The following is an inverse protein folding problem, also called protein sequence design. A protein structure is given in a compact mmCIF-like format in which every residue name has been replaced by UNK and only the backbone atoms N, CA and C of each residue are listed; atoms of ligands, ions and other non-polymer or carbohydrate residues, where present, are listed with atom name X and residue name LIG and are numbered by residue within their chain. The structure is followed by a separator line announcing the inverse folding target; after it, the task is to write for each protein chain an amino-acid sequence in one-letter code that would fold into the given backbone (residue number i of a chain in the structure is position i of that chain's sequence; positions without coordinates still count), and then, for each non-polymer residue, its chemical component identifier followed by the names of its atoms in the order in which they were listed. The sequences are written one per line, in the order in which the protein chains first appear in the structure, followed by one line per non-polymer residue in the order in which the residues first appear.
data_IF_396995575212
#
_entry.id   IF_396995575212
#
_cell.length_a   1.000
_cell.length_b   1.000
_cell.length_c   1.000
_cell.angle_alpha   90.00
_cell.angle_beta   90.00
_cell.angle_gamma   90.00
#
_symmetry.space_group_name_H-M   'P 1'
#
loop_
_entity.id
_entity.type
_entity.pdbx_description
1 polymer ?
#
# COMPACT_ATOMS: atom_id res chain seq x y z
N UNK A 1 3.54 -16.07 21.20
CA UNK A 1 4.56 -14.84 20.53
C UNK A 1 4.71 -13.83 20.41
N UNK A 2 5.65 -13.08 21.13
CA UNK A 2 5.71 -11.51 21.49
C UNK A 2 5.20 -10.91 20.18
N UNK A 3 3.78 -9.75 20.32
CA UNK A 3 3.65 -9.76 19.08
C UNK A 3 4.57 -8.95 18.25
N UNK A 4 4.48 -9.12 16.79
CA UNK A 4 5.46 -9.24 15.51
C UNK A 4 5.13 -7.72 15.61
N UNK A 5 6.28 -7.05 16.04
CA UNK A 5 5.90 -5.47 16.09
C UNK A 5 6.43 -5.08 14.98
N UNK A 6 5.76 -4.45 14.14
CA UNK A 6 6.38 -3.87 12.79
C UNK A 6 7.48 -3.30 13.17
N UNK A 7 8.71 -2.97 12.48
CA UNK A 7 9.97 -2.39 12.33
C UNK A 7 9.41 -1.08 11.76
N UNK A 8 9.69 -0.24 11.82
CA UNK A 8 9.45 0.85 11.02
C UNK A 8 10.51 0.99 10.01
N UNK A 9 10.36 0.84 8.89
CA UNK A 9 11.57 1.05 7.28
C UNK A 9 11.43 2.25 6.66
N UNK A 10 13.04 2.39 6.39
CA UNK A 10 13.41 3.39 5.00
C UNK A 10 12.26 4.54 4.32
N UNK A 11 11.62 3.31 3.71
CA UNK A 11 10.48 4.24 2.77
C UNK A 11 9.37 4.67 3.15
N UNK A 12 9.04 4.08 5.04
CA UNK A 12 7.86 4.69 5.30
C UNK A 12 7.61 5.96 5.41
N UNK A 13 8.62 7.02 5.94
CA UNK A 13 8.58 8.45 5.85
C UNK A 13 8.59 8.83 4.52
N UNK A 14 9.26 8.43 3.37
CA UNK A 14 9.59 8.93 2.14
C UNK A 14 8.07 8.84 1.33
N UNK A 15 7.53 7.71 1.25
CA UNK A 15 6.13 7.46 0.54
C UNK A 15 4.79 7.94 1.83
N UNK A 16 4.77 8.36 2.89
CA UNK A 16 4.03 9.47 3.37
C UNK A 16 3.97 10.60 3.04
N UNK A 17 5.34 11.23 2.50
CA UNK A 17 5.47 12.86 2.20
C UNK A 17 5.09 12.55 1.13
N UNK A 18 5.79 11.57 0.12
CA UNK A 18 5.47 12.18 -1.47
C UNK A 18 3.85 11.65 -1.66
N UNK A 19 2.84 10.58 -0.81
CA UNK A 19 1.49 10.85 -0.76
C UNK A 19 0.88 12.31 -0.62
N UNK A 20 1.27 13.00 0.21
CA UNK A 20 1.11 14.20 0.73
C UNK A 20 1.36 15.78 -0.76
N UNK A 21 1.91 15.45 -1.86
CA UNK A 21 1.62 16.19 -2.72
C UNK A 21 1.73 15.45 -4.25
N UNK A 22 1.45 14.42 -4.13
CA UNK A 22 0.95 13.84 -5.27
C UNK A 22 0.06 12.80 -5.45
N UNK A 23 -1.40 12.61 -6.10
CA UNK A 23 -2.58 12.18 -5.66
C UNK A 23 -2.50 10.24 -5.88
N UNK A 24 -0.73 9.78 -6.12
CA UNK A 24 -0.30 8.38 -6.35
C UNK A 24 0.46 8.09 -6.74
N UNK A 25 1.09 6.31 -5.83
CA UNK A 25 2.64 5.99 -6.63
C UNK A 25 2.28 4.48 -6.63
N UNK A 26 3.55 4.76 -7.71
CA UNK A 26 3.56 3.02 -7.57
C UNK A 26 4.90 2.18 -6.90
N UNK A 27 4.28 1.32 -5.96
CA UNK A 27 5.69 1.02 -5.31
C UNK A 27 6.02 -0.52 -6.09
N UNK A 28 7.23 -0.30 -6.97
CA UNK A 28 7.92 -1.57 -7.05
C UNK A 28 8.95 -2.28 -6.45
N UNK A 29 9.76 -3.48 -6.75
CA UNK A 29 10.50 -3.86 -6.06
C UNK A 29 10.49 -5.32 -6.60
N UNK A 30 11.76 -6.06 -5.30
CA UNK A 30 11.59 -7.40 -5.69
C UNK A 30 10.44 -8.37 -4.74
N UNK A 31 10.60 -9.81 -4.90
CA UNK A 31 9.45 -10.47 -4.31
C UNK A 31 10.04 -10.49 -2.86
N UNK A 32 8.92 -10.16 -1.84
CA UNK A 32 8.99 -10.42 -0.26
C UNK A 32 9.60 -9.31 0.22
N UNK A 33 10.48 -8.26 -0.74
CA UNK A 33 10.78 -6.96 0.09
C UNK A 33 9.66 -6.31 0.53
N UNK A 34 8.11 -6.95 1.19
CA UNK A 34 7.90 -6.00 1.90
C UNK A 34 6.83 -5.07 1.73
N UNK A 35 6.95 -4.79 0.39
CA UNK A 35 6.05 -3.63 -0.43
C UNK A 35 4.62 -3.33 0.43
N UNK A 36 4.03 -4.26 0.10
CA UNK A 36 2.55 -4.67 0.54
C UNK A 36 2.76 -4.74 1.97
N UNK A 37 3.61 -5.22 2.85
CA UNK A 37 3.47 -4.75 3.98
C UNK A 37 3.57 -2.83 4.62
N UNK A 38 4.61 -2.60 3.96
CA UNK A 38 4.79 -0.88 4.36
C UNK A 38 3.57 -0.35 3.57
N UNK A 39 3.11 -0.46 2.27
CA UNK A 39 1.70 0.09 1.77
C UNK A 39 0.15 -0.11 2.36
N UNK A 40 0.29 -1.41 3.08
CA UNK A 40 -1.01 -1.68 4.01
C UNK A 40 -0.91 -1.12 5.33
N UNK A 41 0.23 -0.69 5.89
CA UNK A 41 0.20 0.24 7.25
C UNK A 41 0.43 1.93 6.78
N UNK A 42 0.37 2.00 5.91
CA UNK A 42 0.45 3.54 5.56
C UNK A 42 -1.64 3.85 4.88
N UNK A 43 -1.43 3.22 4.11
CA UNK A 43 -3.26 3.09 3.48
C UNK A 43 -4.20 2.94 4.60
N UNK A 44 -5.02 4.18 4.64
CA UNK A 44 -6.36 4.13 5.20
C UNK A 44 -7.29 2.60 5.01
N UNK A 45 -7.48 2.84 3.59
CA UNK A 45 -8.20 1.60 3.17
C UNK A 45 -7.28 0.95 1.83
N UNK A 46 -7.85 -0.26 1.55
CA UNK A 46 -6.65 -1.25 0.90
C UNK A 46 -8.30 -1.86 0.00
N UNK A 47 -8.10 -1.18 -1.81
CA UNK A 47 -8.94 -1.85 -3.06
C UNK A 47 -8.01 -2.58 -3.46
N UNK A 48 -8.53 -3.95 -3.60
CA UNK A 48 -7.89 -5.48 -3.77
C UNK A 48 -8.20 -5.90 -5.30
N UNK A 49 -8.15 -4.70 -6.03
CA UNK A 49 -7.79 -5.32 -7.48
C UNK A 49 -7.40 -6.74 -7.86
N UNK A 50 -6.81 -7.08 -7.45
CA UNK A 50 -7.20 -8.99 -7.53
C UNK A 50 -7.79 -9.88 -7.10
N UNK A 51 -9.29 -9.11 -6.86
CA UNK A 51 -10.46 -9.64 -6.74
C UNK A 51 -11.54 -8.72 -7.71
N UNK A 52 -11.77 -9.89 -8.80
CA UNK A 52 -12.86 -9.53 -9.94
C UNK A 52 -14.03 -8.39 -9.31
N UNK A 53 -14.92 -8.72 -8.41
CA UNK A 53 -15.79 -8.41 -7.99
C UNK A 53 -15.31 -6.73 -7.19
N UNK A 54 -14.04 -6.77 -6.61
CA UNK A 54 -14.06 -5.28 -6.23
C UNK A 54 -13.53 -4.27 -7.63
N UNK A 55 -12.73 -5.33 -8.73
CA UNK A 55 -11.85 -4.29 -9.71
C UNK A 55 -13.75 -3.87 -10.80
N UNK A 56 -14.76 -4.69 -10.64
CA UNK A 56 -15.38 -4.02 -11.09
C UNK A 56 -15.94 -3.15 -10.83
N UNK A 57 -16.13 -3.16 -9.71
CA UNK A 57 -16.72 -1.62 -8.77
C UNK A 57 -15.93 -0.34 -9.20
N UNK A 58 -14.50 -0.37 -9.03
CA UNK A 58 -13.91 0.23 -9.06
C UNK A 58 -13.66 0.69 -10.73
N UNK A 59 -13.76 -0.05 -11.68
CA UNK A 59 -14.19 0.10 -12.87
C UNK A 59 -15.11 1.32 -13.55
N UNK A 60 -16.44 0.89 -12.76
CA UNK A 60 -17.63 1.68 -12.37
C UNK A 60 -17.82 2.84 -12.31
N UNK A 61 -16.56 3.15 -11.22
CA UNK A 61 -16.74 4.53 -10.12
C UNK A 61 -15.82 5.63 -11.35
N UNK A 62 -16.69 6.77 -12.00
CA UNK A 62 -16.07 7.57 -13.27
C UNK A 62 -15.01 8.83 -12.94
#
# INVERSE_FOLDING_TARGET
MPDDEYVRRLPDAFLGELLGVVPGVMVTGPRAAGKTTTARRLAADVLRLDDPAVAAVVAADP
#
